data_IF_733616572698
#
_entry.id   IF_733616572698
#
_cell.length_a   1.000
_cell.length_b   1.000
_cell.length_c   1.000
_cell.angle_alpha   90.00
_cell.angle_beta   90.00
_cell.angle_gamma   90.00
#
_symmetry.space_group_name_H-M   'P 1'
#
loop_
_entity.id
_entity.type
_entity.pdbx_description
1 polymer ?
#
# COMPACT_ATOMS: atom_id res chain seq x y z
N UNK A 1 4.92 -12.28 -1.11
CA UNK A 1 4.25 -12.60 -2.70
C UNK A 1 5.33 -13.01 -3.29
N UNK A 2 5.03 -13.77 -4.62
CA UNK A 2 6.01 -14.19 -5.26
C UNK A 2 5.20 -14.52 -6.34
N UNK A 3 6.37 -14.72 -7.81
CA UNK A 3 5.64 -14.67 -8.79
C UNK A 3 5.90 -13.17 -9.53
N UNK A 4 5.42 -13.22 -10.87
CA UNK A 4 4.98 -11.99 -11.96
C UNK A 4 6.89 -11.90 -11.92
N UNK A 5 7.33 -10.40 -12.07
CA UNK A 5 8.51 -9.82 -11.89
C UNK A 5 9.56 -10.14 -11.08
N UNK A 6 9.53 -10.70 -9.87
CA UNK A 6 9.93 -10.70 -8.55
C UNK A 6 10.77 -12.12 -8.96
N UNK A 7 12.17 -12.34 -8.32
CA UNK A 7 13.39 -13.25 -8.44
C UNK A 7 12.83 -14.26 -7.36
N UNK A 8 12.83 -13.63 -6.09
CA UNK A 8 12.55 -14.18 -4.70
C UNK A 8 11.10 -13.95 -3.52
N UNK A 9 11.02 -14.59 -2.79
CA UNK A 9 9.85 -14.45 -2.00
C UNK A 9 10.05 -13.02 -1.48
N UNK A 10 9.08 -12.18 -1.37
CA UNK A 10 8.81 -11.44 -0.98
C UNK A 10 7.72 -11.06 0.70
N UNK A 11 8.56 -10.58 1.53
CA UNK A 11 7.32 -10.78 2.83
C UNK A 11 7.00 -9.51 2.98
N UNK A 12 5.52 -9.57 3.30
CA UNK A 12 4.98 -8.40 3.68
C UNK A 12 5.10 -7.74 5.48
N UNK A 13 5.64 -6.36 5.05
CA UNK A 13 5.48 -5.83 6.28
C UNK A 13 4.73 -4.56 7.14
N UNK A 14 3.79 -4.09 5.88
CA UNK A 14 3.05 -3.15 6.37
C UNK A 14 2.07 -3.30 5.32
N UNK A 15 0.98 -2.13 5.40
CA UNK A 15 -0.08 -1.61 4.44
C UNK A 15 -0.03 -0.08 4.95
N UNK A 16 -0.61 1.09 3.94
CA UNK A 16 -0.66 2.19 4.49
C UNK A 16 -1.89 2.84 3.06
N UNK A 17 -2.14 3.97 3.39
CA UNK A 17 -3.31 4.20 2.20
C UNK A 17 -2.80 5.59 2.30
N UNK A 18 -2.87 6.47 0.80
CA UNK A 18 -2.78 7.56 -0.01
C UNK A 18 -4.28 8.26 -0.10
N UNK A 19 -4.69 9.86 -0.01
CA UNK A 19 -5.92 9.81 -0.38
C UNK A 19 -5.67 11.37 -0.30
N UNK A 20 -6.68 12.55 -1.03
CA UNK A 20 -6.61 13.86 -0.83
C UNK A 20 -8.05 14.18 -0.22
N UNK A 21 -8.12 15.26 0.13
CA UNK A 21 -8.83 16.39 0.57
C UNK A 21 -10.05 16.19 -0.32
N UNK A 22 -9.96 15.92 -1.31
CA UNK A 22 -11.77 15.79 -2.17
C UNK A 22 -11.62 14.32 -2.53
N UNK A 23 -13.06 14.13 -3.15
CA UNK A 23 -13.43 12.62 -3.95
C UNK A 23 -12.28 12.76 -5.00
N UNK A 24 -12.11 13.76 -6.09
CA UNK A 24 -11.44 13.63 -7.23
C UNK A 24 -10.27 13.80 -7.41
N UNK A 25 -9.12 13.44 -6.18
CA UNK A 25 -8.05 13.16 -6.43
C UNK A 25 -7.37 12.55 -4.71
N UNK A 26 -6.18 11.57 -5.04
CA UNK A 26 -5.49 11.56 -3.67
C UNK A 26 -4.80 10.26 -3.64
N UNK A 27 -4.47 9.43 -5.24
CA UNK A 27 -3.89 8.14 -5.43
C UNK A 27 -2.92 9.08 -5.94
N UNK A 28 -1.36 8.55 -5.36
CA UNK A 28 -0.39 8.47 -6.14
C UNK A 28 -0.26 8.25 -7.32
N UNK A 29 -0.47 6.63 -8.27
CA UNK A 29 -0.03 6.85 -9.05
C UNK A 29 -1.71 7.12 -10.03
N UNK A 30 -1.30 6.97 -11.27
CA UNK A 30 -2.26 7.47 -12.48
C UNK A 30 -2.64 6.29 -13.44
N UNK A 31 -3.81 6.40 -14.27
CA UNK A 31 -3.76 5.65 -15.42
C UNK A 31 -4.26 6.73 -16.24
N UNK A 32 -4.52 6.81 -17.29
CA UNK A 32 -4.24 7.77 -18.46
C UNK A 32 -4.27 9.33 -18.04
N UNK A 33 -3.82 10.10 -16.88
CA UNK A 33 -3.47 10.97 -16.56
C UNK A 33 -4.79 11.19 -15.57
N UNK A 34 -5.33 9.86 -15.30
CA UNK A 34 -6.99 9.94 -14.20
C UNK A 34 -6.18 9.86 -12.36
N UNK A 35 -6.48 10.48 -11.65
CA UNK A 35 -6.48 10.02 -10.44
C UNK A 35 -7.60 9.48 -9.88
N UNK A 36 -7.58 9.07 -8.96
CA UNK A 36 -8.15 7.97 -7.85
C UNK A 36 -8.42 8.62 -6.85
N UNK A 37 -9.78 8.59 -5.99
CA UNK A 37 -9.90 9.01 -4.45
C UNK A 37 -8.76 8.89 -3.63
N UNK A 38 -8.17 7.24 -3.46
CA UNK A 38 -7.32 6.99 -3.09
C UNK A 38 -6.38 5.67 -3.05
N UNK A 39 -5.31 5.77 -2.88
CA UNK A 39 -4.22 4.38 -2.85
C UNK A 39 -4.51 3.50 -1.79
N UNK A 40 -4.31 2.30 -1.86
CA UNK A 40 -3.70 1.40 -0.76
C UNK A 40 -2.41 0.75 -1.50
N UNK A 41 -1.27 0.76 0.11
CA UNK A 41 0.03 0.25 -0.36
C UNK A 41 0.52 -1.03 0.59
N UNK A 42 0.62 -2.20 -0.42
CA UNK A 42 1.10 -3.27 0.30
C UNK A 42 2.57 -3.58 0.40
N UNK A 43 3.27 -3.09 1.45
CA UNK A 43 4.79 -2.74 1.64
C UNK A 43 5.19 -4.40 1.79
N UNK A 44 6.50 -5.05 0.95
CA UNK A 44 6.90 -6.34 0.88
C UNK A 44 8.63 -6.32 0.38
N UNK A 45 9.23 -6.94 1.53
CA UNK A 45 10.47 -6.41 1.13
C UNK A 45 11.24 -8.24 0.91
N UNK A 46 12.29 -8.57 0.26
CA UNK A 46 13.00 -9.11 -0.27
C UNK A 46 13.82 -10.05 0.88
N UNK A 47 13.02 -10.87 1.94
CA UNK A 47 14.14 -11.32 3.15
C UNK A 47 14.53 -12.93 2.59
N UNK A 48 14.76 -12.76 1.15
CA UNK A 48 15.58 -14.26 0.95
C UNK A 48 17.37 -13.63 0.79
N UNK A 49 16.94 -12.30 0.42
CA UNK A 49 18.66 -11.81 0.16
C UNK A 49 18.91 -11.20 1.50
N UNK A 50 18.07 -10.13 2.03
CA UNK A 50 18.53 -9.36 3.04
C UNK A 50 18.07 -9.47 4.52
N UNK A 51 18.92 -9.70 5.29
CA UNK A 51 18.53 -10.11 6.96
C UNK A 51 17.51 -9.40 7.85
N UNK A 52 17.52 -8.05 7.11
CA UNK A 52 16.28 -7.23 7.87
C UNK A 52 15.58 -6.18 6.56
N UNK A 53 14.16 -5.83 7.30
CA UNK A 53 13.42 -4.76 6.36
C UNK A 53 14.63 -3.68 6.03
N UNK A 54 14.90 -2.70 6.89
CA UNK A 54 15.99 -1.72 7.29
C UNK A 54 17.26 -2.05 6.14
N UNK A 55 18.05 -2.99 6.20
CA UNK A 55 18.73 -3.59 4.86
C UNK A 55 18.09 -3.49 3.41
N UNK A 56 16.97 -4.25 3.49
CA UNK A 56 16.13 -4.57 1.98
C UNK A 56 16.13 -3.09 1.81
N UNK A 57 15.20 -2.05 2.35
CA UNK A 57 15.09 -0.44 1.88
C UNK A 57 16.17 0.39 1.39
N UNK A 58 17.76 0.11 1.58
CA UNK A 58 18.34 0.57 0.78
C UNK A 58 19.03 -0.18 -0.37
N UNK A 59 18.25 -0.93 -1.20
CA UNK A 59 18.94 -2.02 -2.21
C UNK A 59 17.72 -1.44 -3.09
N UNK A 60 18.17 -2.02 -4.68
CA UNK A 60 17.31 -1.69 -5.75
C UNK A 60 16.28 -2.74 -5.64
N UNK A 61 16.60 -4.20 -5.27
CA UNK A 61 15.64 -5.23 -5.30
C UNK A 61 14.76 -5.57 -3.77
N UNK A 62 15.33 -4.58 -3.11
CA UNK A 62 14.58 -4.79 -1.52
C UNK A 62 13.34 -4.73 -1.57
N UNK A 63 12.45 -3.95 -1.89
CA UNK A 63 11.41 -3.81 -1.90
C UNK A 63 10.39 -4.23 -3.19
N UNK A 64 9.69 -5.04 -2.88
CA UNK A 64 8.04 -4.74 -3.97
C UNK A 64 6.47 -4.39 -3.04
N UNK A 65 5.97 -3.19 -3.83
CA UNK A 65 4.99 -2.49 -3.31
C UNK A 65 3.71 -3.17 -4.62
N UNK A 66 2.77 -3.72 -3.63
CA UNK A 66 1.68 -3.52 -4.80
C UNK A 66 0.71 -2.03 -4.21
N UNK A 67 0.15 -1.75 -5.53
CA UNK A 67 -0.25 -0.88 -5.40
C UNK A 67 -1.96 -0.75 -5.65
N UNK A 68 -3.03 -0.60 -5.16
CA UNK A 68 -4.42 -0.76 -5.22
C UNK A 68 -5.21 0.42 -5.23
N UNK A 69 -5.74 0.97 -6.42
CA UNK A 69 -7.17 1.78 -6.31
C UNK A 69 -8.02 1.92 -5.54
N UNK A 70 -8.55 2.74 -4.94
CA UNK A 70 -9.83 3.02 -4.10
C UNK A 70 -10.52 4.03 -4.86
N UNK A 71 -12.56 3.34 -5.21
CA UNK A 71 -13.29 3.99 -5.63
C UNK A 71 -13.89 4.40 -4.90
N UNK A 72 -15.17 5.25 -5.35
CA UNK A 72 -16.38 5.40 -4.47
C UNK A 72 -17.24 4.67 -4.65
N UNK A 73 -17.58 3.84 -4.51
CA UNK A 73 -18.67 2.34 -4.98
C UNK A 73 -19.32 2.07 -3.31
N UNK A 74 -19.53 1.00 -3.35
CA UNK A 74 -20.34 0.28 -2.15
C UNK A 74 -19.58 0.42 -1.45
N UNK A 75 -19.98 -0.19 0.08
CA UNK A 75 -19.22 -0.52 1.00
C UNK A 75 -18.01 -1.43 0.94
N UNK A 76 -17.08 -1.18 1.52
CA UNK A 76 -15.96 -2.77 1.75
C UNK A 76 -16.12 -2.89 3.50
N UNK A 77 -16.86 -4.16 3.48
CA UNK A 77 -16.71 -4.58 4.80
C UNK A 77 -15.71 -5.28 5.84
N UNK A 78 -14.12 -5.66 4.98
CA UNK A 78 -12.99 -5.23 4.71
C UNK A 78 -12.14 -4.36 5.51
N UNK A 79 -11.86 -3.30 4.94
CA UNK A 79 -12.03 -1.83 5.29
C UNK A 79 -12.46 -1.78 5.78
N UNK A 80 -14.02 -1.88 6.55
CA UNK A 80 -14.49 -1.12 7.66
C UNK A 80 -14.20 -1.70 9.03
N UNK A 81 -13.59 -2.53 9.25
CA UNK A 81 -12.63 -2.89 10.17
C UNK A 81 -11.47 -2.01 11.10
N UNK A 82 -10.88 -1.41 9.68
CA UNK A 82 -9.75 -0.53 10.01
C UNK A 82 -10.51 1.00 10.30
N UNK A 83 -11.20 0.91 9.42
CA UNK A 83 -12.22 2.27 9.70
C UNK A 83 -12.81 2.70 10.84
N UNK A 84 -13.25 1.59 11.40
CA UNK A 84 -14.04 1.44 13.24
C UNK A 84 -12.64 1.87 14.12
N UNK A 85 -11.49 1.48 13.37
CA UNK A 85 -10.09 2.21 14.18
C UNK A 85 -9.80 2.93 14.18
N UNK A 86 -9.67 3.87 13.74
CA UNK A 86 -9.68 4.99 13.39
C UNK A 86 -9.41 6.31 14.39
N UNK A 87 -10.84 6.33 15.29
CA UNK A 87 -10.89 6.74 15.70
C UNK A 87 -9.75 7.19 16.88
N UNK A 88 -9.28 5.75 17.43
CA UNK A 88 -8.36 5.58 18.53
C UNK A 88 -7.10 6.06 18.12
N UNK A 89 -6.65 6.13 17.25
CA UNK A 89 -5.76 6.62 16.83
C UNK A 89 -5.31 8.52 16.12
N UNK A 90 -6.51 9.02 16.35
CA UNK A 90 -6.74 10.70 16.20
C UNK A 90 -5.59 11.07 17.79
N UNK A 91 -4.28 11.71 17.57
CA UNK A 91 -3.95 12.69 18.26
C UNK A 91 -4.99 14.13 18.75
N UNK A 92 -5.20 14.24 20.21
CA UNK A 92 -5.79 14.81 20.69
C UNK A 92 -4.99 16.56 20.10
#
# INVERSE_FOLDING_TARGET
IVGGPLKNQYRLKQFHFHWGAINDWGSEHTVDSKFYPAELHLVHWNAVEYPSFEEAVMEGNGLAVIGVFLKLGARHEGLQTLVDALPAVRHK
#
